data_IF_809716428184
#
_entry.id   IF_809716428184
#
_cell.length_a   1.000
_cell.length_b   1.000
_cell.length_c   1.000
_cell.angle_alpha   90.00
_cell.angle_beta   90.00
_cell.angle_gamma   90.00
#
_symmetry.space_group_name_H-M   'P 1'
#
loop_
_entity.id
_entity.type
_entity.pdbx_description
1 polymer ?
#
# COMPACT_ATOMS: atom_id res chain seq x y z
N UNK A 1 14.93 -0.78 31.02
CA UNK A 1 14.76 -1.38 31.94
C UNK A 1 14.41 -0.96 32.14
N UNK A 2 14.35 -1.33 31.58
CA UNK A 2 14.14 -1.64 31.36
C UNK A 2 13.93 -1.54 31.34
N UNK A 3 13.67 -1.33 30.70
CA UNK A 3 13.66 -1.51 30.85
C UNK A 3 13.69 -1.71 30.60
N UNK A 4 13.91 -1.73 29.88
CA UNK A 4 13.23 -1.68 29.42
C UNK A 4 13.45 -1.65 29.79
N UNK A 5 13.56 -1.85 29.53
CA UNK A 5 13.29 -2.19 29.12
C UNK A 5 13.48 -2.12 29.09
N UNK A 6 13.46 -2.53 28.58
CA UNK A 6 13.20 -2.56 28.49
C UNK A 6 13.33 -2.81 28.10
N UNK A 7 13.09 -2.51 27.84
CA UNK A 7 12.56 -3.21 28.16
C UNK A 7 12.51 -3.65 28.06
N UNK A 8 12.35 -3.56 27.67
CA UNK A 8 12.02 -4.13 27.72
C UNK A 8 11.74 -5.02 28.04
N UNK A 9 12.40 -5.05 27.43
CA UNK A 9 11.80 -5.52 27.95
C UNK A 9 11.03 -6.32 28.26
N UNK A 10 10.97 -6.76 28.77
CA UNK A 10 10.45 -6.93 28.61
C UNK A 10 10.15 -7.51 27.77
N UNK A 11 10.82 -7.56 27.79
CA UNK A 11 10.30 -7.99 27.36
C UNK A 11 10.04 -8.77 26.86
N UNK A 12 9.68 -10.13 26.39
CA UNK A 12 10.13 -10.72 25.76
C UNK A 12 9.38 -11.27 25.91
N UNK A 13 9.40 -12.52 26.25
CA UNK A 13 8.90 -13.34 26.25
C UNK A 13 6.83 -13.72 25.42
N UNK A 14 7.08 -13.98 26.62
CA UNK A 14 5.70 -13.85 25.85
C UNK A 14 5.57 -12.83 24.44
N UNK A 15 6.52 -12.81 24.34
CA UNK A 15 6.71 -11.89 23.51
C UNK A 15 6.50 -12.30 21.74
N UNK A 16 6.77 -13.84 21.66
CA UNK A 16 6.14 -14.11 20.01
C UNK A 16 4.83 -13.01 19.99
N UNK A 17 3.55 -13.64 20.43
CA UNK A 17 2.83 -12.92 20.09
C UNK A 17 2.60 -11.55 20.15
N UNK A 18 3.33 -10.95 21.54
CA UNK A 18 3.24 -9.39 21.97
C UNK A 18 4.04 -9.07 20.51
N UNK A 19 5.08 -9.43 19.85
CA UNK A 19 5.78 -8.83 18.76
C UNK A 19 4.68 -8.79 17.60
N UNK A 20 4.28 -9.77 17.18
CA UNK A 20 3.52 -10.03 16.00
C UNK A 20 2.21 -8.40 16.12
N UNK A 21 1.56 -8.31 17.43
CA UNK A 21 0.82 -7.68 18.06
C UNK A 21 1.73 -5.94 17.68
N UNK A 22 3.06 -5.57 18.02
CA UNK A 22 3.52 -4.81 17.83
C UNK A 22 3.91 -4.48 16.37
N UNK A 23 3.93 -5.32 15.50
CA UNK A 23 4.07 -5.01 14.17
C UNK A 23 2.88 -4.53 13.60
N UNK A 24 1.86 -4.95 14.42
CA UNK A 24 0.36 -4.55 13.44
C UNK A 24 0.04 -3.43 13.59
N UNK A 25 0.61 -3.06 15.07
CA UNK A 25 0.08 -1.46 15.25
C UNK A 25 0.46 -0.50 14.56
N UNK A 26 1.64 -0.79 14.21
CA UNK A 26 2.22 0.30 13.12
C UNK A 26 1.07 0.78 11.69
N UNK A 27 0.29 -0.64 11.54
CA UNK A 27 -0.62 -0.58 10.58
C UNK A 27 -1.83 -0.10 10.90
N UNK A 28 -1.97 0.02 12.61
CA UNK A 28 -3.56 0.14 12.71
C UNK A 28 -4.08 1.72 12.28
N UNK A 29 -5.07 2.08 11.44
CA UNK A 29 -5.43 3.30 11.50
C UNK A 29 -4.77 3.74 10.18
N UNK A 30 -4.21 3.01 9.52
CA UNK A 30 -3.49 3.25 8.64
C UNK A 30 -4.15 3.71 7.02
N UNK A 31 -4.87 4.56 6.09
CA UNK A 31 -5.26 4.64 5.19
C UNK A 31 -4.77 4.02 3.99
N UNK A 32 -4.99 2.80 2.90
CA UNK A 32 -4.42 2.51 1.99
C UNK A 32 -5.86 2.45 0.86
N UNK A 33 -5.20 3.03 -0.17
CA UNK A 33 -6.20 3.05 -0.73
C UNK A 33 -5.65 2.11 -2.13
N UNK A 34 -6.66 0.97 -2.59
CA UNK A 34 -6.08 -0.14 -3.72
C UNK A 34 -6.84 0.40 -5.01
N UNK A 35 -6.39 0.58 -6.07
CA UNK A 35 -7.08 1.09 -7.16
C UNK A 35 -6.47 -0.20 -8.20
N UNK A 36 -7.68 -0.85 -8.42
CA UNK A 36 -7.67 -1.96 -9.75
C UNK A 36 -9.29 -2.08 -10.53
N UNK A 37 -8.79 -2.78 -11.80
CA UNK A 37 -10.27 -2.83 -12.57
C UNK A 37 -10.93 -4.17 -12.16
N UNK A 38 -9.72 -5.09 -11.52
CA UNK A 38 -10.42 -6.74 -10.53
C UNK A 38 -10.91 -6.23 -10.02
N UNK A 39 -12.77 -6.81 -9.67
CA UNK A 39 -13.27 -6.62 -8.05
C UNK A 39 -12.51 -7.94 -6.99
N UNK A 40 -12.09 -9.23 -7.75
CA UNK A 40 -11.65 -9.80 -7.10
C UNK A 40 -10.49 -9.21 -6.30
N UNK A 41 -9.60 -9.14 -7.10
CA UNK A 41 -8.36 -7.73 -6.68
C UNK A 41 -8.84 -6.94 -5.37
N UNK A 42 -9.09 -6.09 -5.75
CA UNK A 42 -9.56 -5.51 -5.03
C UNK A 42 -10.32 -6.20 -3.78
N UNK A 43 -11.21 -6.78 -3.47
CA UNK A 43 -11.77 -7.47 -2.09
C UNK A 43 -10.64 -8.44 -1.32
N UNK A 44 -9.50 -8.38 -2.33
CA UNK A 44 -8.47 -9.66 -1.51
C UNK A 44 -7.68 -8.99 -1.02
N UNK A 45 -7.25 -7.55 -1.65
CA UNK A 45 -6.65 -6.70 -0.68
C UNK A 45 -7.38 -5.99 0.44
N UNK A 46 -8.59 -5.78 0.34
CA UNK A 46 -9.00 -5.18 1.22
C UNK A 46 -9.25 -6.00 2.80
N UNK A 47 -9.57 -7.06 2.54
CA UNK A 47 -9.94 -8.36 3.30
C UNK A 47 -8.86 -8.24 4.51
N UNK A 48 -7.29 -8.63 3.14
CA UNK A 48 -5.95 -8.93 3.95
C UNK A 48 -5.91 -7.47 4.87
N UNK A 49 -5.94 -6.44 4.36
CA UNK A 49 -5.32 -5.19 4.89
C UNK A 49 -6.27 -4.39 6.14
N UNK A 50 -7.75 -5.17 5.59
CA UNK A 50 -8.68 -4.62 6.85
C UNK A 50 -8.54 -5.54 8.01
N UNK A 51 -7.89 -6.64 8.06
CA UNK A 51 -7.49 -7.66 9.21
C UNK A 51 -6.12 -6.95 9.99
N UNK A 52 -5.86 -6.27 9.33
CA UNK A 52 -4.64 -5.63 9.88
C UNK A 52 -5.22 -4.51 10.50
N UNK A 53 -5.93 -3.62 10.42
CA UNK A 53 -6.45 -2.82 11.21
C UNK A 53 -6.28 -1.41 10.16
N UNK A 54 -6.13 -1.67 9.05
CA UNK A 54 -6.03 -0.31 8.41
C UNK A 54 -7.47 -0.17 7.90
N UNK A 55 -7.18 0.91 7.23
CA UNK A 55 -8.61 1.73 6.74
C UNK A 55 -8.48 1.61 5.50
N UNK A 56 -9.51 0.76 4.88
CA UNK A 56 -8.96 0.40 2.79
C UNK A 56 -10.01 1.70 2.10
N UNK A 57 -9.55 1.91 1.47
CA UNK A 57 -10.70 2.69 0.18
C UNK A 57 -9.98 1.87 -0.94
N UNK A 58 -10.97 1.60 -1.67
CA UNK A 58 -11.18 1.30 -3.23
C UNK A 58 -11.54 1.95 -4.32
N UNK A 59 -11.25 2.18 -5.48
CA UNK A 59 -11.55 2.22 -6.68
C UNK A 59 -10.78 1.42 -8.24
N UNK A 60 -12.30 2.00 -8.88
CA UNK A 60 -12.13 0.82 -10.02
C UNK A 60 -11.29 1.81 -10.98
N UNK A 61 -10.92 2.54 -11.07
CA UNK A 61 -10.49 3.36 -12.21
C UNK A 61 -9.15 4.94 -11.86
N UNK A 62 -8.59 5.45 -12.52
CA UNK A 62 -7.88 6.43 -12.05
C UNK A 62 -8.40 7.40 -11.87
N UNK A 63 -9.72 7.87 -12.91
CA UNK A 63 -10.24 8.88 -12.26
C UNK A 63 -10.66 8.73 -11.41
N UNK A 64 -11.43 7.44 -10.70
CA UNK A 64 -12.22 7.51 -9.36
C UNK A 64 -11.10 7.79 -8.19
N UNK A 65 -9.86 6.94 -8.85
CA UNK A 65 -8.94 7.04 -7.42
C UNK A 65 -8.21 8.07 -7.35
N UNK A 66 -8.10 9.31 -8.15
CA UNK A 66 -8.15 10.75 -8.39
C UNK A 66 -8.73 11.57 -7.23
N UNK A 67 -10.72 11.19 -6.71
CA UNK A 67 -11.43 11.69 -6.16
C UNK A 67 -11.23 11.12 -4.43
N UNK A 68 -10.84 9.60 -4.85
CA UNK A 68 -10.61 9.38 -3.39
C UNK A 68 -9.66 9.81 -2.84
N UNK A 69 -8.84 10.00 -3.45
CA UNK A 69 -7.24 10.80 -2.76
C UNK A 69 -7.52 11.82 -2.83
N UNK A 70 -8.67 12.94 -3.19
CA UNK A 70 -8.70 14.07 -2.62
C UNK A 70 -9.46 13.90 -1.54
N UNK A 71 -10.22 13.07 -1.26
CA UNK A 71 -11.36 13.13 -0.39
C UNK A 71 -10.43 12.62 1.05
N UNK A 72 -9.92 11.29 0.88
CA UNK A 72 -8.96 10.96 2.13
C UNK A 72 -7.69 10.48 2.04
N UNK A 73 -7.34 11.37 1.21
CA UNK A 73 -5.69 11.56 1.35
C UNK A 73 -4.99 10.32 2.43
N UNK A 74 -5.03 9.01 1.23
CA UNK A 74 -4.60 7.74 1.98
C UNK A 74 -2.87 7.93 2.08
N UNK A 75 -2.34 7.04 3.00
CA UNK A 75 -1.05 7.09 3.50
C UNK A 75 -0.45 6.02 2.28
N UNK A 76 -0.87 5.51 1.39
CA UNK A 76 0.15 4.77 0.51
C UNK A 76 -1.46 4.00 -0.64
N UNK A 77 -0.84 4.68 -1.92
CA UNK A 77 -1.48 3.60 -3.12
C UNK A 77 -0.78 2.62 -3.30
N UNK A 78 -1.99 1.66 -4.03
CA UNK A 78 -1.75 0.39 -4.86
C UNK A 78 -2.68 0.54 -6.31
N UNK A 79 -1.64 0.73 -7.07
CA UNK A 79 -2.46 0.97 -8.31
C UNK A 79 -2.01 -0.33 -9.42
N UNK A 80 -2.91 -0.78 -9.90
CA UNK A 80 -2.89 -1.65 -11.24
C UNK A 80 -2.42 -0.92 -12.27
N UNK A 81 -1.33 -1.72 -13.29
CA UNK A 81 -0.64 -1.01 -14.40
C UNK A 81 -1.68 -0.97 -16.02
N UNK A 82 -2.81 -1.99 -15.87
CA UNK A 82 -3.32 -2.32 -17.05
C UNK A 82 -4.85 -1.74 -16.73
N UNK A 83 -5.17 -0.68 -16.71
CA UNK A 83 -6.66 0.01 -16.78
C UNK A 83 -6.87 0.92 -17.97
N UNK A 84 -8.53 0.85 -18.21
CA UNK A 84 -8.80 1.50 -19.53
C UNK A 84 -8.71 3.20 -19.11
N UNK A 85 -8.90 3.42 -19.94
CA UNK A 85 -8.56 4.79 -20.07
C UNK A 85 -7.58 5.70 -19.37
N UNK A 86 -7.27 5.68 -18.47
CA UNK A 86 -6.02 6.22 -17.38
C UNK A 86 -5.80 4.74 -16.71
N UNK A 87 -4.19 4.80 -17.35
CA UNK A 87 -3.50 3.20 -16.80
C UNK A 87 -2.78 3.71 -15.58
N UNK A 88 -2.24 2.64 -14.82
CA UNK A 88 -1.42 2.79 -13.64
C UNK A 88 -0.41 4.07 -13.56
N UNK A 89 0.33 3.65 -14.92
CA UNK A 89 1.21 4.83 -14.83
C UNK A 89 1.43 6.73 -15.25
N UNK A 90 0.17 6.24 -16.10
CA UNK A 90 -0.53 7.95 -15.92
C UNK A 90 -1.24 8.26 -14.63
N UNK A 91 -1.76 7.52 -13.76
CA UNK A 91 -2.19 7.99 -12.69
C UNK A 91 -1.29 8.11 -11.51
N UNK A 92 -0.17 7.29 -11.43
CA UNK A 92 0.98 7.76 -10.43
C UNK A 92 1.12 9.33 -10.97
N UNK A 93 1.69 9.13 -12.11
CA UNK A 93 2.42 10.46 -12.81
C UNK A 93 1.42 11.67 -11.96
N UNK A 94 0.27 11.75 -12.30
CA UNK A 94 -0.80 12.70 -11.86
C UNK A 94 -1.07 12.78 -10.18
N UNK A 95 -0.59 11.88 -9.57
CA UNK A 95 -0.48 11.72 -8.54
C UNK A 95 0.79 12.63 -7.79
N UNK A 96 2.46 12.01 -8.45
CA UNK A 96 3.36 12.84 -8.32
C UNK A 96 3.34 13.86 -8.28
N UNK A 97 3.11 14.75 -9.74
CA UNK A 97 2.81 15.93 -10.04
C UNK A 97 1.87 16.70 -9.27
N UNK A 98 0.96 16.31 -8.31
CA UNK A 98 0.34 16.96 -7.49
C UNK A 98 0.78 17.59 -6.03
N UNK A 99 1.41 18.68 -5.93
CA UNK A 99 1.87 19.18 -4.89
C UNK A 99 1.66 18.52 -3.71
N UNK A 100 0.58 18.20 -3.15
CA UNK A 100 -0.45 17.92 -1.99
C UNK A 100 -0.17 16.61 -2.06
N UNK A 101 -0.05 15.73 -3.23
CA UNK A 101 -0.06 14.32 -3.08
C UNK A 101 1.41 13.74 -3.10
N UNK A 102 2.08 14.39 -3.58
CA UNK A 102 3.12 13.45 -4.55
C UNK A 102 3.94 12.79 -3.47
N UNK A 103 3.81 13.47 -1.85
CA UNK A 103 4.82 12.29 -0.93
C UNK A 103 4.21 10.96 -0.63
N UNK A 104 3.05 11.07 -1.69
CA UNK A 104 1.85 9.54 -1.17
C UNK A 104 3.25 8.57 -1.93
N UNK A 105 3.61 7.57 -1.01
CA UNK A 105 4.02 6.25 -1.99
C UNK A 105 2.89 5.49 -2.51
N UNK A 106 3.34 5.16 -3.69
CA UNK A 106 2.76 4.90 -4.72
C UNK A 106 3.46 3.07 -5.15
N UNK A 107 2.64 2.26 -5.15
CA UNK A 107 2.98 1.00 -5.55
C UNK A 107 2.40 0.20 -6.57
N UNK A 108 3.05 -0.23 -7.33
CA UNK A 108 2.25 -0.75 -9.05
C UNK A 108 2.05 -2.05 -8.70
N UNK A 109 0.78 -2.40 -8.98
CA UNK A 109 -0.01 -3.65 -9.35
C UNK A 109 0.81 -4.42 -10.97
N UNK A 110 1.21 -5.15 -11.33
CA UNK A 110 1.74 -5.28 -12.50
C UNK A 110 0.92 -7.52 -12.26
N UNK A 111 0.29 -7.61 -13.62
CA UNK A 111 -0.45 -8.95 -13.39
C UNK A 111 1.00 -10.09 -13.95
N UNK A 112 0.91 -11.17 -13.70
CA UNK A 112 1.94 -12.23 -14.60
C UNK A 112 2.55 -12.29 -15.78
N UNK A 113 1.58 -11.99 -15.99
CA UNK A 113 1.55 -12.12 -17.93
C UNK A 113 1.95 -10.50 -18.15
N UNK A 114 1.63 -9.97 -17.38
CA UNK A 114 2.42 -8.17 -17.34
C UNK A 114 3.69 -8.12 -17.22
N UNK A 115 4.69 -6.99 -18.20
CA UNK A 115 5.95 -6.66 -18.06
C UNK A 115 5.89 -5.46 -17.25
N UNK A 116 6.06 -5.60 -16.25
CA UNK A 116 6.10 -3.91 -15.89
C UNK A 116 7.80 -2.98 -16.02
N UNK A 117 7.47 -2.31 -16.73
CA UNK A 117 8.78 -1.47 -17.11
C UNK A 117 9.18 -0.43 -15.87
N UNK A 118 10.46 -0.87 -15.55
CA UNK A 118 10.86 -0.62 -14.27
C UNK A 118 11.06 0.62 -14.52
N UNK A 119 12.07 1.26 -15.64
CA UNK A 119 12.38 2.74 -16.11
C UNK A 119 11.23 3.47 -15.96
N UNK A 120 9.72 3.34 -16.71
CA UNK A 120 8.74 3.96 -16.80
C UNK A 120 7.93 3.96 -15.07
N UNK A 121 8.21 2.89 -14.70
CA UNK A 121 7.80 3.23 -13.14
C UNK A 121 8.49 4.44 -12.47
N UNK A 122 10.17 4.52 -12.69
CA UNK A 122 11.26 5.19 -11.73
C UNK A 122 10.63 6.99 -12.41
N UNK A 123 10.57 7.28 -14.02
CA UNK A 123 10.13 8.13 -14.55
C UNK A 123 8.84 8.86 -13.63
N UNK A 124 7.69 7.87 -13.53
CA UNK A 124 6.22 8.80 -13.23
C UNK A 124 6.41 8.61 -11.71
N UNK A 125 7.41 8.24 -10.95
CA UNK A 125 7.68 8.51 -9.38
C UNK A 125 7.29 7.34 -8.92
N UNK A 126 6.95 6.07 -9.05
CA UNK A 126 6.77 4.99 -8.21
C UNK A 126 7.96 4.25 -7.30
N UNK A 127 7.08 4.21 -6.02
CA UNK A 127 8.49 3.53 -5.22
C UNK A 127 8.54 1.78 -5.65
N UNK A 128 7.61 1.30 -6.00
CA UNK A 128 7.97 -0.20 -5.56
C UNK A 128 6.57 -0.59 -7.00
N UNK A 129 6.78 -1.89 -6.90
CA UNK A 129 5.75 -2.77 -7.92
C UNK A 129 5.94 -4.42 -7.27
N UNK A 130 4.49 -4.58 -6.75
CA UNK A 130 4.49 -6.33 -6.60
C UNK A 130 3.97 -6.79 -8.08
N UNK A 131 3.77 -8.10 -8.07
CA UNK A 131 3.51 -9.11 -8.89
C UNK A 131 2.14 -9.64 -8.66
N UNK A 132 0.80 -9.67 -9.27
CA UNK A 132 -0.41 -10.45 -8.86
C UNK A 132 -0.63 -11.57 -9.53
N UNK A 133 -1.02 -12.63 -8.25
CA UNK A 133 -1.45 -12.77 -7.44
C UNK A 133 0.06 -12.23 -5.78
N UNK A 134 -0.22 -11.33 -5.22
CA UNK A 134 0.75 -10.97 -4.41
C UNK A 134 -0.04 -11.61 -2.89
N UNK A 135 1.22 -12.44 -2.25
CA UNK A 135 0.91 -12.66 -0.68
C UNK A 135 0.72 -11.62 0.76
N UNK A 136 -0.24 -11.90 1.58
CA UNK A 136 -0.22 -11.46 2.60
C UNK A 136 1.21 -10.65 2.74
N UNK A 137 2.36 -11.42 2.50
CA UNK A 137 2.89 -11.15 3.20
C UNK A 137 3.99 -9.81 2.48
N UNK A 138 4.28 -10.05 0.86
CA UNK A 138 4.38 -8.93 -0.05
C UNK A 138 3.67 -7.75 0.20
N UNK A 139 2.53 -8.01 0.44
CA UNK A 139 1.58 -6.61 0.62
C UNK A 139 1.55 -5.89 1.91
N UNK A 140 1.70 -6.61 2.95
CA UNK A 140 2.52 -5.94 3.94
C UNK A 140 3.74 -5.37 4.27
N UNK A 141 4.75 -6.06 3.70
CA UNK A 141 6.07 -5.87 3.45
C UNK A 141 6.03 -4.70 2.49
N UNK A 142 5.37 -4.42 1.54
CA UNK A 142 5.28 -3.14 0.84
C UNK A 142 4.72 -2.08 1.85
N UNK A 143 4.20 -2.23 2.41
CA UNK A 143 3.55 -1.08 3.15
C UNK A 143 4.40 -0.80 3.98
N UNK A 144 4.66 -1.40 4.89
CA UNK A 144 5.82 -1.45 6.19
C UNK A 144 7.10 -0.62 5.53
N UNK A 145 7.68 -0.91 4.48
CA UNK A 145 8.84 -0.26 4.26
C UNK A 145 8.68 1.36 3.38
N UNK A 146 7.67 1.50 3.04
CA UNK A 146 7.51 2.70 2.49
C UNK A 146 6.63 3.56 3.07
N UNK A 147 6.03 3.47 4.21
CA UNK A 147 5.15 4.22 5.05
C UNK A 147 5.84 5.67 5.85
N UNK A 148 7.04 4.94 6.22
CA UNK A 148 8.05 6.31 7.49
C UNK A 148 7.07 5.77 8.78
N UNK A 149 6.56 4.65 8.88
CA UNK A 149 6.24 5.16 10.29
C UNK A 149 6.83 4.30 11.31
#
# INVERSE_FOLDING_TARGET
MLKDGGSTGQVSALRSETAVSDENANLKGLKVLVIDDSKTIRRTAETLLAKEGCEVFTAIDGFDALAKIADHQPDIVFVDIRMPRLDGYQTCALIKHNKVFRTIPVIMLSSKDGLFDRARGRIVGSEHYLTKPFTKEELLGAIETHIGR
#
